data_IF_333121925271
#
_entry.id   IF_333121925271
#
_cell.length_a   1.000
_cell.length_b   1.000
_cell.length_c   1.000
_cell.angle_alpha   90.00
_cell.angle_beta   90.00
_cell.angle_gamma   90.00
#
_symmetry.space_group_name_H-M   'P 1'
#
loop_
_entity.id
_entity.type
_entity.pdbx_description
1 polymer ?
#
# COMPACT_ATOMS: atom_id res chain seq x y z
N UNK A 1 8.33 -2.10 -24.27
CA UNK A 1 7.07 -2.35 -23.66
C UNK A 1 6.22 -3.48 -24.04
N UNK A 2 5.86 -4.17 -23.31
CA UNK A 2 5.15 -5.25 -23.65
C UNK A 2 3.79 -5.46 -22.84
N UNK A 3 2.69 -6.01 -23.25
CA UNK A 3 1.51 -5.95 -22.60
C UNK A 3 1.45 -7.17 -21.25
N UNK A 4 0.48 -6.65 -20.27
CA UNK A 4 0.64 -6.96 -19.14
C UNK A 4 -0.44 -8.74 -19.40
N UNK A 5 1.07 -9.68 -18.87
CA UNK A 5 0.67 -11.18 -18.63
C UNK A 5 0.71 -11.45 -17.46
N UNK A 6 -0.03 -11.78 -16.63
CA UNK A 6 0.25 -12.06 -15.22
C UNK A 6 1.23 -12.95 -15.43
N UNK A 7 1.20 -14.17 -16.07
CA UNK A 7 2.37 -15.27 -15.76
C UNK A 7 3.45 -14.49 -16.02
N UNK A 8 3.73 -13.53 -17.11
CA UNK A 8 5.08 -13.56 -17.76
C UNK A 8 5.64 -12.66 -16.27
N UNK A 9 4.39 -11.41 -15.19
CA UNK A 9 5.58 -10.69 -14.24
C UNK A 9 5.49 -11.72 -13.51
N UNK A 10 4.82 -12.48 -13.10
CA UNK A 10 5.53 -13.46 -11.78
C UNK A 10 7.08 -13.76 -12.16
N UNK A 11 6.80 -14.55 -13.79
CA UNK A 11 8.03 -15.11 -14.05
C UNK A 11 9.68 -14.22 -14.15
N UNK A 12 9.54 -13.08 -14.30
CA UNK A 12 10.15 -11.64 -14.16
C UNK A 12 10.59 -11.13 -12.71
N UNK A 13 9.46 -11.55 -11.61
CA UNK A 13 9.67 -11.29 -10.55
C UNK A 13 10.71 -12.65 -9.71
N UNK A 14 10.29 -14.00 -10.56
CA UNK A 14 10.88 -15.74 -10.18
C UNK A 14 12.25 -15.14 -10.18
N UNK A 15 12.97 -14.44 -11.30
CA UNK A 15 13.99 -14.12 -11.80
C UNK A 15 14.81 -13.13 -11.42
N UNK A 16 14.13 -12.24 -9.94
CA UNK A 16 15.14 -11.62 -9.37
C UNK A 16 15.03 -10.05 -10.67
N UNK A 17 13.83 -9.95 -11.43
CA UNK A 17 13.70 -8.60 -12.21
C UNK A 17 12.98 -7.99 -11.53
N UNK A 18 12.99 -6.75 -11.60
CA UNK A 18 12.49 -5.21 -11.17
C UNK A 18 10.97 -5.36 -12.33
N UNK A 19 9.97 -5.38 -11.77
CA UNK A 19 8.52 -5.25 -12.76
C UNK A 19 8.14 -4.13 -12.30
N UNK A 20 7.91 -2.85 -13.58
CA UNK A 20 7.26 -1.61 -12.95
C UNK A 20 6.08 -1.96 -14.03
N UNK A 21 4.79 -1.96 -13.47
CA UNK A 21 3.60 -1.40 -13.58
C UNK A 21 3.29 -0.33 -14.40
N UNK A 22 2.62 -0.08 -15.40
CA UNK A 22 1.92 1.21 -15.85
C UNK A 22 0.79 1.28 -16.57
N UNK A 23 -0.07 2.66 -17.08
CA UNK A 23 -1.16 2.60 -17.18
C UNK A 23 -2.44 1.98 -16.36
N UNK A 24 -1.75 2.17 -15.17
CA UNK A 24 -2.89 2.09 -13.54
C UNK A 24 -3.79 0.58 -13.98
N UNK A 25 -4.86 0.48 -14.03
CA UNK A 25 -6.16 -0.45 -14.48
C UNK A 25 -6.06 -0.93 -16.36
N UNK A 26 -5.81 0.30 -16.61
CA UNK A 26 -6.23 0.36 -17.82
C UNK A 26 -7.38 0.97 -18.33
N UNK A 27 -8.04 1.43 -16.88
CA UNK A 27 -9.58 1.92 -17.35
C UNK A 27 -9.80 3.13 -16.64
N UNK A 28 -10.74 3.96 -17.15
CA UNK A 28 -10.74 5.59 -16.48
C UNK A 28 -11.83 5.38 -15.49
N UNK A 29 -11.67 6.21 -14.70
CA UNK A 29 -12.26 6.19 -13.45
C UNK A 29 -11.51 5.34 -12.14
N UNK A 30 -10.46 4.31 -12.29
CA UNK A 30 -9.58 4.54 -11.25
C UNK A 30 -8.32 4.91 -10.83
N UNK A 31 -7.75 4.96 -9.61
CA UNK A 31 -7.02 5.36 -9.34
C UNK A 31 -5.71 4.54 -9.46
N UNK A 32 -4.61 5.18 -9.49
CA UNK A 32 -3.22 4.70 -9.08
C UNK A 32 -3.41 3.47 -7.80
N UNK A 33 -3.65 3.77 -6.90
CA UNK A 33 -3.62 3.50 -5.93
C UNK A 33 -4.73 2.43 -6.15
N UNK A 34 -5.85 1.78 -6.74
CA UNK A 34 -6.73 0.54 -7.23
C UNK A 34 -5.83 -0.61 -8.11
N UNK A 35 -4.77 0.37 -9.14
CA UNK A 35 -4.26 -0.16 -9.74
C UNK A 35 -2.56 -1.10 -8.94
N UNK A 36 -2.20 -0.59 -7.99
CA UNK A 36 -1.10 -0.77 -7.17
C UNK A 36 -1.37 -1.94 -6.48
N UNK A 37 -3.18 -1.84 -5.76
CA UNK A 37 -3.86 -3.53 -5.28
C UNK A 37 -3.70 -4.47 -5.94
N UNK A 38 -4.78 -4.14 -7.31
CA UNK A 38 -4.80 -4.89 -8.11
C UNK A 38 -3.91 -5.87 -8.42
N UNK A 39 -2.64 -4.99 -9.38
CA UNK A 39 -1.35 -6.05 -9.47
C UNK A 39 -0.41 -6.34 -8.62
N UNK A 40 -0.58 -5.94 -6.84
CA UNK A 40 -0.01 -7.00 -5.72
C UNK A 40 -0.93 -8.09 -5.73
N UNK A 41 -1.84 -8.21 -5.85
CA UNK A 41 -3.25 -9.47 -5.41
C UNK A 41 -2.65 -10.39 -6.52
N UNK A 42 -2.31 -9.70 -7.97
CA UNK A 42 -2.26 -10.76 -8.98
C UNK A 42 -0.89 -11.11 -9.06
N UNK A 43 0.29 -10.56 -8.78
CA UNK A 43 1.42 -11.13 -8.69
C UNK A 43 2.01 -12.20 -7.10
N UNK A 44 0.85 -11.95 -6.27
CA UNK A 44 1.28 -12.50 -4.88
C UNK A 44 1.74 -11.80 -4.00
N UNK A 45 1.68 -10.35 -4.30
CA UNK A 45 2.83 -9.87 -3.18
C UNK A 45 2.50 -10.08 -1.39
N UNK A 46 3.33 -10.10 -1.19
CA UNK A 46 3.27 -10.12 0.42
C UNK A 46 3.13 -8.79 1.50
N UNK A 47 3.26 -7.85 0.54
CA UNK A 47 2.93 -6.59 1.11
C UNK A 47 2.54 -5.46 0.15
N UNK A 48 2.00 -4.80 0.19
CA UNK A 48 1.61 -3.48 -0.37
C UNK A 48 2.24 -2.03 0.44
N UNK A 49 3.33 -1.26 -0.22
CA UNK A 49 4.23 -0.49 -0.08
C UNK A 49 3.55 1.05 -0.17
N UNK A 50 3.10 1.56 0.27
CA UNK A 50 2.25 3.34 -0.23
C UNK A 50 3.06 4.25 0.61
N UNK A 51 3.99 4.88 -0.48
CA UNK A 51 5.07 5.10 -0.01
C UNK A 51 3.73 6.86 -0.26
N UNK A 52 4.37 8.30 1.09
CA UNK A 52 3.48 9.54 1.30
C UNK A 52 4.46 10.18 1.18
N UNK A 53 3.91 11.42 1.87
CA UNK A 53 4.59 12.64 2.48
C UNK A 53 5.01 12.46 3.80
N UNK A 54 3.30 11.92 4.29
CA UNK A 54 3.67 11.91 6.43
C UNK A 54 4.20 10.48 6.34
N UNK A 55 4.27 10.02 7.59
CA UNK A 55 5.02 9.12 8.06
C UNK A 55 4.30 7.60 8.80
N UNK A 56 3.18 8.22 8.08
CA UNK A 56 2.11 6.97 8.55
C UNK A 56 0.13 7.74 8.84
N UNK A 57 -0.54 6.82 9.10
CA UNK A 57 -1.94 6.79 9.46
C UNK A 57 -1.81 7.69 10.56
N UNK A 58 -2.33 9.12 11.20
CA UNK A 58 -3.03 9.54 12.23
C UNK A 58 -4.29 9.45 12.40
N UNK A 59 -4.70 10.00 13.89
CA UNK A 59 -6.13 9.82 14.19
C UNK A 59 -6.56 11.12 13.35
N UNK A 60 -6.19 12.51 13.51
CA UNK A 60 -6.51 13.52 12.47
C UNK A 60 -5.47 14.05 11.63
N UNK A 61 -5.23 15.18 10.94
CA UNK A 61 -4.59 15.59 10.01
C UNK A 61 -3.17 16.09 10.88
N UNK A 62 -2.02 15.81 11.05
CA UNK A 62 -0.92 16.00 11.63
C UNK A 62 -0.67 17.73 11.23
N UNK A 63 -1.13 18.08 10.62
CA UNK A 63 -0.50 19.77 9.76
C UNK A 63 -1.59 20.66 10.40
N UNK A 64 -2.47 20.29 10.53
CA UNK A 64 -4.00 20.86 11.64
C UNK A 64 -3.98 20.54 13.13
N UNK A 65 -3.81 19.43 13.25
CA UNK A 65 -3.56 19.09 15.19
C UNK A 65 -2.55 18.11 15.23
N UNK A 66 -1.62 19.44 15.82
CA UNK A 66 -0.82 18.84 15.90
C UNK A 66 0.17 17.97 17.12
N UNK A 67 -0.98 17.76 17.77
CA UNK A 67 -1.25 16.37 19.04
C UNK A 67 -1.84 15.14 18.38
N UNK A 68 -1.90 15.10 17.18
CA UNK A 68 -2.43 13.77 16.37
C UNK A 68 -1.29 12.54 16.65
N UNK A 69 -1.41 11.78 17.24
CA UNK A 69 -1.20 10.62 17.00
C UNK A 69 -1.23 9.73 16.09
N UNK A 70 -0.14 9.06 15.52
CA UNK A 70 0.05 7.75 14.64
C UNK A 70 -0.25 6.73 14.99
N UNK A 71 -0.86 5.94 14.22
CA UNK A 71 -0.94 4.39 14.71
C UNK A 71 0.38 3.64 13.82
N UNK A 72 0.70 2.83 15.03
CA UNK A 72 1.55 1.73 14.50
C UNK A 72 1.00 0.41 13.39
N UNK A 73 -0.45 -0.01 14.13
CA UNK A 73 -0.90 -0.87 13.36
C UNK A 73 -2.62 -0.67 13.52
N UNK A 74 -3.03 -0.91 12.31
CA UNK A 74 -4.66 -0.72 12.31
C UNK A 74 -5.13 -2.16 11.64
N UNK A 75 -6.45 -2.70 12.25
CA UNK A 75 -7.25 -3.38 11.61
C UNK A 75 -7.70 -2.64 10.43
N UNK A 76 -8.54 -3.46 9.26
CA UNK A 76 -9.29 -3.18 7.72
C UNK A 76 -10.47 -2.60 8.60
N UNK A 77 -11.31 -3.46 9.43
CA UNK A 77 -12.56 -2.74 10.32
C UNK A 77 -12.00 -1.30 10.89
N UNK A 78 -11.16 -0.86 11.43
CA UNK A 78 -11.00 -0.19 12.22
C UNK A 78 -11.10 1.47 11.40
N UNK A 79 -9.70 1.10 10.53
CA UNK A 79 -9.23 2.24 9.12
C UNK A 79 -11.09 2.75 9.05
N UNK A 80 -11.78 1.63 8.53
CA UNK A 80 -13.36 2.22 7.82
C UNK A 80 -14.19 2.76 9.08
N UNK A 81 -14.23 2.07 10.31
CA UNK A 81 -14.85 2.52 11.39
C UNK A 81 -14.57 4.31 11.96
N UNK A 82 -13.34 4.28 11.63
CA UNK A 82 -12.91 5.48 12.30
C UNK A 82 -12.82 6.65 11.11
N UNK A 83 -13.22 6.18 9.87
CA UNK A 83 -13.28 7.42 8.17
C UNK A 83 -11.43 7.33 8.16
N UNK A 84 -10.84 6.93 7.89
CA UNK A 84 -9.03 7.49 8.38
C UNK A 84 -9.02 6.85 6.84
N UNK A 85 -8.29 7.87 5.97
CA UNK A 85 -8.11 8.02 4.79
C UNK A 85 -6.86 7.67 4.08
N UNK A 86 -6.50 6.17 3.85
CA UNK A 86 -5.80 5.49 3.13
C UNK A 86 -5.06 5.82 1.76
N UNK A 87 -6.22 4.93 1.08
CA UNK A 87 -6.49 5.18 -0.27
C UNK A 87 -8.05 5.18 -0.61
N UNK A 88 -8.36 5.25 -1.83
CA UNK A 88 -9.55 5.36 -2.51
C UNK A 88 -10.61 3.77 -1.93
N UNK A 89 -11.94 4.34 -1.78
CA UNK A 89 -12.79 2.88 -1.03
C UNK A 89 -12.21 1.77 -2.03
N UNK A 90 -12.43 1.81 -3.26
CA UNK A 90 -12.33 0.23 -4.32
C UNK A 90 -10.20 -0.07 -3.98
N UNK A 91 -9.69 0.70 -3.99
CA UNK A 91 -8.64 0.37 -3.82
C UNK A 91 -8.68 -0.58 -2.61
N UNK A 92 -8.82 0.12 -1.30
CA UNK A 92 -9.14 -0.42 0.01
C UNK A 92 -9.33 -1.79 0.28
N UNK A 93 -11.08 -1.68 -0.11
CA UNK A 93 -11.81 -2.82 -0.04
C UNK A 93 -10.86 -3.83 -1.03
N UNK A 94 -10.60 -3.73 -2.55
CA UNK A 94 -9.83 -4.99 -3.19
C UNK A 94 -8.81 -5.64 -1.93
N UNK A 95 -7.39 -4.76 -1.04
CA UNK A 95 -6.68 -4.81 -0.39
C UNK A 95 -7.51 -6.07 0.42
N UNK A 96 -8.65 -5.51 1.62
CA UNK A 96 -9.30 -6.20 2.42
C UNK A 96 -9.47 -7.77 2.30
N UNK A 97 -10.41 -7.24 1.05
CA UNK A 97 -10.86 -8.93 0.55
C UNK A 97 -10.24 -9.70 0.17
N UNK A 98 -9.02 -9.27 0.01
CA UNK A 98 -7.85 -10.64 -0.54
C UNK A 98 -6.89 -10.75 0.44
N UNK A 99 -6.69 -10.23 2.10
CA UNK A 99 -5.97 -10.27 2.86
C UNK A 99 -4.74 -9.38 2.99
N UNK A 100 -4.59 -8.10 1.62
CA UNK A 100 -3.20 -7.94 1.57
C UNK A 100 -2.72 -6.52 2.46
N UNK A 101 -1.60 -7.14 2.95
CA UNK A 101 -0.96 -6.18 4.02
C UNK A 101 -0.72 -4.95 3.59
N UNK A 102 -1.29 -3.68 3.79
CA UNK A 102 -0.45 -2.27 3.16
C UNK A 102 0.30 -1.92 4.64
N UNK A 103 1.57 -0.97 3.98
CA UNK A 103 1.73 0.11 4.65
C UNK A 103 2.20 1.01 4.52
N UNK A 104 1.65 1.90 5.09
CA UNK A 104 2.09 3.66 4.80
C UNK A 104 3.32 4.04 5.54
N UNK A 105 4.13 4.64 4.40
CA UNK A 105 5.70 5.50 5.10
C UNK A 105 5.65 6.43 4.43
N UNK A 106 7.08 7.49 5.15
CA UNK A 106 7.15 8.59 4.84
C UNK A 106 8.63 7.88 3.49
N UNK A 107 8.41 8.46 2.17
CA UNK A 107 9.23 8.25 0.96
C UNK A 107 10.75 9.10 1.09
N UNK A 108 10.70 9.97 2.14
CA UNK A 108 11.80 10.99 2.37
C UNK A 108 12.82 10.49 2.92
N UNK A 109 12.38 9.41 3.84
CA UNK A 109 13.24 9.02 4.75
C UNK A 109 14.43 7.99 4.46
N UNK A 110 15.70 8.44 4.25
CA UNK A 110 16.71 7.37 4.01
C UNK A 110 16.54 6.46 4.49
N UNK A 111 16.79 5.13 3.79
CA UNK A 111 16.99 3.95 3.92
C UNK A 111 15.46 3.39 4.75
N UNK A 112 14.47 4.14 4.85
CA UNK A 112 13.22 3.64 5.18
C UNK A 112 12.55 2.29 4.22
N UNK A 113 12.80 1.87 2.89
CA UNK A 113 13.19 0.70 2.28
C UNK A 113 13.37 -0.34 2.55
N UNK A 114 14.57 -0.83 2.92
CA UNK A 114 15.62 -1.43 3.65
C UNK A 114 15.33 -1.69 5.02
N UNK A 115 14.86 -0.61 5.74
CA UNK A 115 14.34 -0.92 7.24
C UNK A 115 13.07 -2.00 7.70
N UNK A 116 11.65 -1.43 6.21
CA UNK A 116 10.48 -1.67 6.54
C UNK A 116 11.21 -3.41 5.88
N UNK A 117 11.66 -3.51 4.77
CA UNK A 117 11.90 -4.98 4.85
C UNK A 117 12.45 -6.08 5.07
N UNK A 118 13.67 -5.42 6.56
CA UNK A 118 14.35 -6.15 7.45
C UNK A 118 13.07 -6.12 8.63
N UNK A 119 11.81 -5.90 8.33
CA UNK A 119 10.66 -5.86 9.63
C UNK A 119 11.06 -4.77 11.03
N UNK A 120 11.37 -3.70 10.33
CA UNK A 120 11.28 -2.44 11.96
C UNK A 120 9.39 -2.12 11.69
N UNK A 121 9.15 -1.30 12.86
CA UNK A 121 7.81 -0.86 11.92
C UNK A 121 7.65 0.46 12.39
N UNK A 122 8.56 1.13 11.06
CA UNK A 122 8.09 2.45 10.17
C UNK A 122 6.83 2.11 9.72
N UNK A 123 6.31 3.63 9.69
CA UNK A 123 4.96 3.71 9.72
C UNK A 123 3.69 3.26 9.61
N UNK A 124 2.70 3.20 9.64
CA UNK A 124 1.52 2.51 9.84
C UNK A 124 1.23 1.08 9.17
N UNK A 125 1.21 0.05 9.58
CA UNK A 125 0.77 -1.86 8.73
C UNK A 125 -0.65 -1.19 9.40
N UNK A 126 -1.37 -1.89 7.99
CA UNK A 126 -2.80 -1.86 8.08
C UNK A 126 -3.16 -3.35 7.49
N UNK A 127 -3.31 -4.23 8.56
CA UNK A 127 -3.57 -6.23 7.73
C UNK A 127 -5.26 -6.62 8.69
N UNK A 128 -5.06 -7.94 8.16
CA UNK A 128 -6.81 -8.45 8.93
C UNK A 128 -5.94 -9.11 9.81
N UNK A 129 -7.10 -8.75 11.23
CA UNK A 129 -6.63 -9.88 12.52
C UNK A 129 -7.26 -11.57 12.26
#
# INVERSE_FOLDING_TARGET
AEDYIRRRAIRHLEKGRIAIFAAGTGNPFFTTDSAAALRAIEVGAELLLKATKVDGIYEADPKKVPEARRYEQLGYGEVIARNLQVMDTAAFALCRDHNLPIRIYDMMQPGALMRILRGEPLGTLVHGA
#
